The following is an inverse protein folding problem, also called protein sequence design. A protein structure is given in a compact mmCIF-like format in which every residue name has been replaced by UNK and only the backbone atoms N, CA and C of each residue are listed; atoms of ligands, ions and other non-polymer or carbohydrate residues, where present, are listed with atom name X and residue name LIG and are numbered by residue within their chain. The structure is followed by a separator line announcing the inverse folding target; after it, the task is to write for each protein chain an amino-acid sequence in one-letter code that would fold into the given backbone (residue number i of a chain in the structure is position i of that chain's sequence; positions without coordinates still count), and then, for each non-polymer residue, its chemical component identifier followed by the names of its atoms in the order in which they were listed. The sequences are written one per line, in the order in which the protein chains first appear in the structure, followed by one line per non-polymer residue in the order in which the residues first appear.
data_IF_934434647985
#
_entry.id   IF_934434647985
#
_cell.length_a   1.000
_cell.length_b   1.000
_cell.length_c   1.000
_cell.angle_alpha   90.00
_cell.angle_beta   90.00
_cell.angle_gamma   90.00
#
_symmetry.space_group_name_H-M   'P 1'
#
loop_
_entity.id
_entity.type
_entity.pdbx_description
1 polymer ?
#
# COMPACT_ATOMS: atom_id res chain seq x y z
N UNK A 1 0.98 4.55 -18.68
CA UNK A 1 2.28 5.22 -18.84
C UNK A 1 2.98 4.61 -17.02
N UNK A 2 3.99 3.90 -17.29
CA UNK A 2 4.28 3.57 -16.16
C UNK A 2 5.56 4.67 -15.59
N UNK A 3 5.13 4.50 -13.78
CA UNK A 3 5.74 5.26 -13.03
C UNK A 3 6.62 5.34 -12.08
N UNK A 4 7.99 5.54 -11.12
CA UNK A 4 8.48 5.58 -10.25
C UNK A 4 8.22 6.20 -9.51
N UNK A 5 7.54 6.37 -7.95
CA UNK A 5 7.36 7.05 -7.11
C UNK A 5 8.33 6.62 -5.91
N UNK A 6 8.08 7.59 -4.71
CA UNK A 6 8.13 7.56 -3.12
C UNK A 6 7.16 7.96 -2.08
N UNK A 7 7.16 7.24 -1.10
CA UNK A 7 5.88 7.50 -0.35
C UNK A 7 6.76 8.84 0.66
N UNK A 8 6.12 9.88 1.12
CA UNK A 8 6.35 11.30 1.80
C UNK A 8 5.21 11.16 2.65
N UNK A 9 5.60 11.66 4.08
CA UNK A 9 4.93 11.47 5.29
C UNK A 9 5.33 12.62 6.31
N UNK A 10 4.81 12.94 7.10
CA UNK A 10 5.23 13.75 8.31
C UNK A 10 5.17 12.64 9.76
N UNK A 11 5.90 12.13 10.03
CA UNK A 11 6.22 11.59 11.32
C UNK A 11 5.78 11.94 12.69
N UNK A 12 5.85 13.34 12.68
CA UNK A 12 5.94 14.64 14.03
C UNK A 12 4.00 14.85 13.41
N UNK A 13 3.62 14.67 12.17
CA UNK A 13 2.45 15.58 12.48
C UNK A 13 2.71 16.97 11.63
N UNK A 14 3.72 17.51 11.24
CA UNK A 14 3.82 18.67 10.95
C UNK A 14 4.15 18.96 9.53
N UNK A 15 3.04 19.26 8.62
CA UNK A 15 3.21 19.27 7.21
C UNK A 15 4.61 20.02 6.95
N UNK A 16 4.99 21.08 7.74
CA UNK A 16 6.13 21.85 6.73
C UNK A 16 7.08 21.26 6.35
N UNK A 17 7.14 19.92 7.04
CA UNK A 17 8.36 19.15 6.60
C UNK A 17 8.38 18.68 5.61
N UNK A 18 7.27 18.21 4.62
CA UNK A 18 6.97 17.76 3.64
C UNK A 18 7.76 18.36 2.64
N UNK A 19 7.52 19.95 2.40
CA UNK A 19 8.80 20.70 1.43
C UNK A 19 9.68 20.17 0.82
N UNK A 20 10.74 19.89 2.52
CA UNK A 20 11.79 19.13 1.87
C UNK A 20 11.70 17.85 1.55
N UNK A 21 10.97 17.18 1.86
CA UNK A 21 10.96 16.06 0.89
C UNK A 21 10.40 16.27 -0.33
N UNK A 22 9.51 16.63 -0.92
CA UNK A 22 9.36 17.41 -2.27
C UNK A 22 10.30 17.80 -2.91
N UNK A 23 11.27 18.72 -2.75
CA UNK A 23 12.60 19.42 -3.04
C UNK A 23 13.48 18.36 -3.42
N UNK A 24 14.03 17.43 -2.72
CA UNK A 24 14.79 16.25 -2.94
C UNK A 24 14.03 15.30 -3.93
N UNK A 25 12.65 14.51 -3.98
CA UNK A 25 12.03 14.04 -4.73
C UNK A 25 12.16 14.45 -6.10
N UNK A 26 11.96 15.99 -6.24
CA UNK A 26 12.23 16.53 -7.77
C UNK A 26 13.49 16.61 -8.13
N UNK A 27 14.63 16.39 -7.12
CA UNK A 27 16.18 16.48 -7.63
C UNK A 27 16.26 15.29 -7.80
N UNK A 28 15.69 14.22 -7.38
CA UNK A 28 16.02 12.51 -8.22
C UNK A 28 15.15 12.22 -9.27
N UNK A 29 14.28 12.96 -9.48
CA UNK A 29 13.72 12.89 -10.99
C UNK A 29 12.60 11.77 -10.72
N UNK A 30 11.76 11.67 -10.11
CA UNK A 30 10.27 10.75 -9.88
C UNK A 30 9.17 11.45 -10.31
N UNK A 31 8.59 10.05 -10.64
CA UNK A 31 7.10 11.03 -11.41
C UNK A 31 6.27 10.64 -10.62
N UNK A 32 6.22 9.99 -9.37
CA UNK A 32 4.60 10.56 -8.44
C UNK A 32 5.23 10.48 -7.11
N UNK A 33 4.44 10.49 -6.22
CA UNK A 33 4.52 10.78 -4.38
C UNK A 33 3.39 10.52 -4.05
N UNK A 34 3.52 9.34 -3.28
CA UNK A 34 2.43 8.67 -2.50
C UNK A 34 2.44 9.60 -1.23
N UNK A 35 1.33 10.12 -1.09
CA UNK A 35 1.56 11.27 0.68
C UNK A 35 0.40 10.29 1.23
N UNK A 36 1.61 10.20 2.48
CA UNK A 36 1.27 9.42 3.80
C UNK A 36 0.27 10.27 4.65
N UNK A 37 -1.09 10.14 4.67
CA UNK A 37 -2.09 11.29 5.26
C UNK A 37 -2.05 10.52 6.42
N UNK A 38 -1.68 9.40 7.07
CA UNK A 38 -1.72 9.12 8.55
C UNK A 38 -1.05 9.64 9.35
N UNK A 39 0.26 9.92 8.65
CA UNK A 39 1.17 10.73 9.09
C UNK A 39 1.01 12.42 9.55
N UNK A 40 -0.11 13.18 9.56
CA UNK A 40 -0.64 14.27 9.34
C UNK A 40 -1.73 14.25 9.58
N UNK A 41 -2.29 15.51 10.58
CA UNK A 41 -3.55 15.92 10.98
C UNK A 41 -4.66 16.48 10.50
N UNK A 42 -4.19 16.06 8.83
CA UNK A 42 -5.53 16.28 8.13
C UNK A 42 -6.67 15.18 8.26
N UNK A 43 -6.63 14.25 9.06
CA UNK A 43 -8.38 13.82 9.74
C UNK A 43 -7.97 14.01 10.95
N UNK A 44 -8.76 14.59 11.75
CA UNK A 44 -9.14 14.98 13.34
C UNK A 44 -10.17 14.05 14.06
N UNK A 45 -10.63 13.14 14.83
CA UNK A 45 -12.24 12.88 15.19
C UNK A 45 -13.33 12.18 13.97
N UNK A 46 -12.40 11.63 12.90
CA UNK A 46 -13.26 11.38 11.66
C UNK A 46 -14.02 12.88 11.21
N UNK A 47 -13.27 13.82 10.97
CA UNK A 47 -13.53 14.82 10.31
C UNK A 47 -12.69 15.53 10.04
N UNK A 48 -12.40 16.33 8.10
CA UNK A 48 -11.37 16.66 7.69
C UNK A 48 -11.19 18.43 8.62
N UNK A 49 -9.61 17.95 9.11
CA UNK A 49 -9.35 19.38 9.61
C UNK A 49 -9.00 20.09 8.57
N UNK A 50 -9.75 21.15 8.56
CA UNK A 50 -9.71 22.58 6.87
C UNK A 50 -8.08 22.98 7.11
N UNK A 51 -7.77 23.81 8.28
CA UNK A 51 -6.48 24.34 8.24
C UNK A 51 -5.26 23.33 7.65
N UNK A 52 -5.82 22.40 8.34
CA UNK A 52 -4.59 21.47 7.90
C UNK A 52 -4.48 20.75 6.36
N UNK A 53 -5.45 20.41 6.22
CA UNK A 53 -5.74 20.02 4.92
C UNK A 53 -5.26 21.36 4.21
N UNK A 54 -6.10 22.94 3.98
CA UNK A 54 -5.19 23.93 3.51
C UNK A 54 -3.54 24.12 3.39
N UNK A 55 -3.01 23.57 4.41
CA UNK A 55 -1.51 23.27 4.26
C UNK A 55 -1.14 22.88 3.31
N UNK A 56 -1.66 21.50 3.38
CA UNK A 56 -1.20 20.53 2.93
C UNK A 56 -1.35 20.74 1.13
N UNK A 57 -2.41 21.03 0.94
CA UNK A 57 -2.93 21.63 -0.77
C UNK A 57 -1.80 22.81 -1.21
N UNK A 58 -1.48 23.81 -0.32
CA UNK A 58 -0.87 24.89 -0.78
C UNK A 58 1.03 24.80 -0.96
N UNK A 59 0.85 23.47 0.06
CA UNK A 59 2.39 22.97 -0.04
C UNK A 59 2.49 21.51 -1.58
N UNK A 60 1.56 21.34 -1.75
CA UNK A 60 1.54 20.30 -2.79
C UNK A 60 1.42 21.33 -4.23
N UNK A 61 0.66 22.58 -4.18
CA UNK A 61 0.54 23.14 -5.21
C UNK A 61 1.80 23.86 -6.14
N UNK A 62 1.49 23.55 -7.53
CA UNK A 62 2.64 23.55 -8.54
C UNK A 62 3.88 22.62 -8.23
N UNK A 63 3.30 21.77 -7.76
CA UNK A 63 4.48 20.70 -8.14
C UNK A 63 4.16 19.71 -9.26
N UNK A 64 5.37 19.28 -10.14
CA UNK A 64 4.88 18.22 -11.08
C UNK A 64 5.22 16.80 -10.91
N UNK A 65 4.45 16.51 -9.75
CA UNK A 65 4.49 15.14 -9.39
C UNK A 65 2.55 14.63 -9.29
N UNK A 66 2.51 13.53 -10.19
CA UNK A 66 1.17 13.29 -9.59
C UNK A 66 1.06 12.36 -8.52
N UNK A 67 -0.06 12.48 -7.89
CA UNK A 67 -0.20 12.28 -6.24
C UNK A 67 -1.05 10.85 -6.50
N UNK A 68 -1.01 10.21 -5.52
CA UNK A 68 -1.30 9.05 -4.48
C UNK A 68 -1.64 9.62 -3.05
N UNK A 69 -2.15 8.56 -2.32
CA UNK A 69 -2.39 8.42 -1.27
C UNK A 69 -2.42 7.24 -0.39
N UNK A 70 -1.28 7.36 0.69
CA UNK A 70 -1.75 6.38 1.84
C UNK A 70 -2.59 6.85 3.12
N UNK A 71 -3.93 6.12 2.95
CA UNK A 71 -4.79 6.55 4.15
C UNK A 71 -4.52 5.57 5.38
N UNK A 72 -5.42 6.09 6.35
CA UNK A 72 -5.42 5.52 7.30
C UNK A 72 -5.11 3.95 7.77
N UNK A 73 -3.64 3.37 8.18
CA UNK A 73 -3.14 2.11 8.14
C UNK A 73 -3.96 1.00 8.90
N UNK A 74 -4.75 1.81 10.35
CA UNK A 74 -5.73 1.43 10.84
C UNK A 74 -7.09 0.98 10.03
N UNK A 75 -7.53 1.02 9.10
CA UNK A 75 -8.62 0.96 8.10
C UNK A 75 -8.55 -0.59 8.09
N UNK A 76 -9.88 -1.39 8.58
CA UNK A 76 -9.83 -2.49 8.73
C UNK A 76 -11.21 -2.88 8.46
N UNK A 77 -11.77 -3.83 7.38
CA UNK A 77 -13.45 -3.61 7.08
C UNK A 77 -14.06 -5.11 7.25
N UNK A 78 -12.77 -6.09 7.93
CA UNK A 78 -12.63 -7.20 8.05
C UNK A 78 -13.16 -7.04 10.10
N UNK A 79 -12.86 -5.68 10.25
CA UNK A 79 -13.05 -5.88 12.21
C UNK A 79 -14.57 -5.69 12.48
N UNK A 80 -14.97 -6.47 12.26
CA UNK A 80 -17.24 -6.03 12.31
C UNK A 80 -17.40 -5.54 13.87
N UNK A 81 -16.38 -5.21 14.67
CA UNK A 81 -16.57 -4.64 15.96
C UNK A 81 -16.78 -2.78 16.16
N UNK A 82 -15.86 -2.56 14.99
CA UNK A 82 -15.70 -1.51 14.67
C UNK A 82 -16.20 -0.98 13.12
N UNK A 83 -16.46 -1.68 12.39
CA UNK A 83 -16.69 -1.81 10.94
C UNK A 83 -17.10 -0.51 10.27
N UNK A 84 -18.08 0.24 10.93
CA UNK A 84 -18.57 1.76 11.03
C UNK A 84 -17.25 2.56 10.85
N UNK A 85 -16.59 2.58 12.05
CA UNK A 85 -15.33 3.48 12.10
C UNK A 85 -14.84 3.52 11.04
N UNK A 86 -14.19 2.12 11.04
CA UNK A 86 -13.50 1.91 9.42
C UNK A 86 -14.33 2.80 8.00
N UNK A 87 -15.14 2.42 7.87
CA UNK A 87 -15.90 2.66 6.59
C UNK A 87 -16.01 4.23 6.79
N UNK A 88 -16.30 5.18 7.84
CA UNK A 88 -16.33 6.52 8.35
C UNK A 88 -14.73 6.87 7.84
N UNK A 89 -13.76 6.32 7.85
CA UNK A 89 -12.32 6.81 7.59
C UNK A 89 -11.98 6.47 6.61
N UNK A 90 -12.25 5.29 6.12
CA UNK A 90 -12.18 4.99 4.51
C UNK A 90 -12.82 6.34 3.84
N UNK A 91 -14.09 6.86 4.37
CA UNK A 91 -14.91 7.81 3.28
C UNK A 91 -13.77 9.09 3.43
N UNK A 92 -13.49 9.57 5.11
CA UNK A 92 -12.23 10.99 5.09
C UNK A 92 -11.42 10.95 4.34
N UNK A 93 -10.63 9.80 3.97
CA UNK A 93 -9.32 9.27 3.13
C UNK A 93 -9.60 9.57 1.27
N UNK A 94 -11.22 9.15 1.43
CA UNK A 94 -11.09 9.01 -0.27
C UNK A 94 -11.60 10.72 -0.16
N UNK A 95 -11.88 11.60 0.53
CA UNK A 95 -12.72 13.01 0.23
C UNK A 95 -11.36 13.57 0.19
N UNK A 96 -10.22 13.33 1.31
CA UNK A 96 -8.89 14.13 1.42
C UNK A 96 -8.11 14.61 0.28
N UNK A 97 -8.19 12.77 -0.28
CA UNK A 97 -7.39 12.08 -1.87
C UNK A 97 -8.06 13.04 -2.72
N UNK A 98 -9.53 13.36 -3.01
CA UNK A 98 -10.03 13.98 -4.15
C UNK A 98 -9.53 15.37 -4.15
N UNK A 99 -9.39 16.23 -2.83
CA UNK A 99 -9.04 17.38 -2.63
C UNK A 99 -7.54 17.78 -2.60
N UNK A 100 -6.35 16.82 -2.92
CA UNK A 100 -5.54 17.00 -3.32
C UNK A 100 -5.31 16.41 -4.70
N UNK A 101 -5.77 15.85 -5.22
CA UNK A 101 -6.43 15.48 -6.79
C UNK A 101 -5.27 13.99 -6.71
N UNK A 102 -5.31 13.19 -6.22
CA UNK A 102 -4.77 12.30 -6.16
C UNK A 102 -5.35 11.22 -6.37
N UNK A 103 -4.97 10.10 -7.26
CA UNK A 103 -5.27 9.43 -8.81
C UNK A 103 -5.61 8.06 -7.93
N UNK A 104 -4.45 7.88 -7.03
CA UNK A 104 -5.21 6.55 -6.02
C UNK A 104 -5.20 6.95 -4.20
N UNK A 105 -6.10 5.84 -3.66
CA UNK A 105 -6.25 6.04 -2.42
C UNK A 105 -5.41 4.60 -2.17
N UNK A 106 -4.74 4.41 -1.60
CA UNK A 106 -4.04 3.00 -0.84
C UNK A 106 -4.69 2.93 0.70
N UNK A 107 -5.58 1.51 0.69
CA UNK A 107 -5.96 1.27 1.73
C UNK A 107 -5.69 -0.39 2.04
N UNK A 108 -5.55 -0.77 3.39
CA UNK A 108 -5.58 -1.81 4.07
C UNK A 108 -6.57 -3.14 3.79
N UNK A 109 -6.52 -4.36 2.57
CA UNK A 109 -7.39 -5.05 2.73
C UNK A 109 -8.27 -5.35 4.01
N UNK A 110 -7.17 -5.44 5.14
CA UNK A 110 -7.31 -5.68 6.48
C UNK A 110 -7.30 -7.07 6.90
N UNK A 111 -7.33 -7.61 8.00
CA UNK A 111 -6.76 -8.54 8.41
C UNK A 111 -8.37 -9.03 9.78
N UNK A 112 -8.31 -10.57 9.39
CA UNK A 112 -9.11 -11.59 10.81
C UNK A 112 -8.33 -12.00 11.87
N UNK A 113 -9.02 -12.83 12.78
CA UNK A 113 -8.23 -13.71 13.71
C UNK A 113 -7.90 -15.16 12.57
N UNK A 114 -7.53 -15.82 13.44
CA UNK A 114 -7.24 -17.17 12.79
C UNK A 114 -8.59 -17.77 13.35
N UNK A 115 -8.95 -17.74 14.56
CA UNK A 115 -10.63 -18.22 14.92
C UNK A 115 -11.65 -17.88 14.02
N UNK A 116 -11.54 -16.62 13.47
CA UNK A 116 -12.47 -16.52 12.71
C UNK A 116 -12.13 -17.05 11.43
N UNK A 117 -11.13 -16.85 11.08
CA UNK A 117 -10.77 -17.54 9.62
C UNK A 117 -11.56 -19.21 9.92
N UNK A 118 -11.04 -20.23 10.84
CA UNK A 118 -11.65 -21.29 11.13
C UNK A 118 -13.00 -21.12 11.07
N UNK A 119 -13.75 -20.32 11.78
CA UNK A 119 -14.95 -20.36 10.93
C UNK A 119 -15.41 -19.99 9.50
N UNK A 120 -15.89 -20.84 9.01
CA UNK A 120 -16.06 -20.39 7.40
C UNK A 120 -16.83 -19.72 6.99
N UNK A 121 -18.47 -20.15 7.78
CA UNK A 121 -19.40 -19.30 7.84
C UNK A 121 -19.49 -18.07 8.27
N UNK A 122 -18.56 -17.62 9.30
CA UNK A 122 -18.59 -16.29 9.85
C UNK A 122 -17.50 -15.78 8.69
N UNK A 123 -16.28 -16.25 8.58
CA UNK A 123 -15.21 -15.54 8.02
C UNK A 123 -15.95 -14.95 6.56
N UNK A 124 -16.84 -16.13 6.06
CA UNK A 124 -17.39 -15.61 4.52
C UNK A 124 -17.92 -14.61 4.72
N UNK A 125 -19.16 -14.66 5.85
CA UNK A 125 -20.16 -13.50 6.46
C UNK A 125 -19.30 -11.90 6.23
N UNK A 126 -18.30 -11.88 7.02
CA UNK A 126 -17.60 -10.69 6.88
C UNK A 126 -17.04 -10.27 5.56
N UNK A 127 -16.21 -10.93 4.82
CA UNK A 127 -15.77 -10.92 3.42
C UNK A 127 -17.37 -10.03 2.57
N UNK A 128 -18.21 -11.04 2.41
CA UNK A 128 -19.15 -10.26 1.68
C UNK A 128 -19.41 -8.83 2.21
N UNK A 129 -19.67 -8.58 3.75
CA UNK A 129 -20.36 -6.99 4.09
C UNK A 129 -18.58 -6.23 3.34
N UNK A 130 -17.75 -6.53 3.95
CA UNK A 130 -16.56 -5.78 3.19
C UNK A 130 -16.69 -5.43 1.42
N UNK A 131 -17.07 -6.63 0.65
CA UNK A 131 -17.48 -6.75 -0.76
C UNK A 131 -18.37 -5.48 -1.05
N UNK A 132 -19.33 -5.09 -0.40
CA UNK A 132 -20.33 -4.10 -0.45
C UNK A 132 -19.94 -2.97 -0.08
N UNK A 133 -19.08 -2.64 0.47
CA UNK A 133 -18.95 -1.76 1.33
C UNK A 133 -17.74 -1.07 0.52
N UNK A 134 -16.70 -2.12 -0.45
CA UNK A 134 -15.70 -1.80 -1.38
C UNK A 134 -16.50 -1.50 -2.57
N UNK A 135 -17.49 -1.86 -2.81
CA UNK A 135 -18.43 -1.37 -4.26
C UNK A 135 -19.07 -0.10 -3.62
N UNK A 136 -19.26 0.14 -2.91
CA UNK A 136 -19.84 1.68 -2.27
C UNK A 136 -19.38 2.33 -2.41
N UNK A 137 -17.87 2.52 -1.49
CA UNK A 137 -16.77 3.17 -1.47
C UNK A 137 -16.16 3.50 -3.03
N UNK A 138 -16.48 2.46 -3.92
CA UNK A 138 -15.51 2.62 -5.31
C UNK A 138 -16.65 3.50 -6.03
N UNK A 139 -17.73 3.21 -5.71
CA UNK A 139 -18.72 4.39 -6.37
C UNK A 139 -18.50 5.94 -5.70
N UNK A 140 -18.10 5.90 -4.79
CA UNK A 140 -18.19 7.22 -3.79
C UNK A 140 -16.84 7.50 -4.27
N UNK A 141 -15.80 6.97 -4.45
CA UNK A 141 -14.41 7.37 -4.69
C UNK A 141 -14.49 8.16 -6.07
N UNK A 142 -14.99 7.43 -6.83
CA UNK A 142 -14.86 7.76 -8.63
C UNK A 142 -15.93 9.30 -8.28
N UNK A 143 -16.49 9.11 -7.72
CA UNK A 143 -17.32 11.44 -7.51
C UNK A 143 -16.41 11.74 -6.81
N UNK A 144 -14.97 11.62 -6.80
CA UNK A 144 -14.00 11.96 -5.65
C UNK A 144 -13.02 11.85 -7.04
N UNK A 145 -13.21 11.92 -7.87
CA UNK A 145 -11.80 10.98 -9.20
C UNK A 145 -10.51 10.21 -8.63
N UNK A 146 -11.18 9.57 -7.94
CA UNK A 146 -10.29 8.75 -7.22
C UNK A 146 -10.59 7.03 -7.40
N UNK A 147 -9.37 6.20 -7.29
CA UNK A 147 -9.23 4.69 -7.28
C UNK A 147 -8.79 4.36 -6.15
N UNK A 148 -9.77 3.51 -5.51
CA UNK A 148 -8.97 2.74 -4.61
C UNK A 148 -8.11 1.61 -4.56
N UNK A 149 -6.92 1.25 -4.25
CA UNK A 149 -5.76 0.85 -4.12
C UNK A 149 -6.08 -0.61 -2.62
N UNK A 150 -6.68 -1.55 -3.19
CA UNK A 150 -6.88 -2.21 -2.04
C UNK A 150 -4.88 -2.86 -1.53
N UNK A 151 -4.94 -2.92 -0.92
CA UNK A 151 -3.21 -3.40 -0.38
C UNK A 151 -3.28 -4.55 0.06
N UNK A 152 -2.56 -5.80 -0.05
CA UNK A 152 -2.43 -6.86 0.42
C UNK A 152 -1.64 -6.66 1.69
N UNK A 153 -1.70 -7.70 2.78
CA UNK A 153 -0.85 -7.95 4.34
C UNK A 153 -0.48 -9.37 4.89
N UNK A 154 -0.06 -9.16 5.74
CA UNK A 154 1.05 -10.51 6.39
C UNK A 154 0.02 -9.68 7.67
N UNK A 155 0.21 -11.55 8.31
CA UNK A 155 -0.36 -11.69 10.00
C UNK A 155 0.85 -11.00 10.47
N UNK A 156 1.07 -9.65 11.22
CA UNK A 156 2.03 -8.66 11.94
C UNK A 156 1.22 -8.89 13.59
N UNK A 157 0.12 -9.25 13.36
CA UNK A 157 -0.79 -8.92 15.06
C UNK A 157 -0.69 -11.15 15.56
N UNK A 158 -0.52 -10.87 16.81
CA UNK A 158 -0.89 -11.90 17.27
C UNK A 158 -2.08 -12.77 16.94
N UNK A 159 -1.72 -14.27 16.60
CA UNK A 159 -3.18 -14.86 16.26
C UNK A 159 -4.25 -14.18 15.14
N UNK A 160 -3.17 -13.23 14.17
CA UNK A 160 -4.33 -12.45 13.23
C UNK A 160 -3.81 -13.81 11.85
N UNK A 161 -4.96 -13.15 10.74
CA UNK A 161 -4.81 -14.30 9.62
C UNK A 161 -5.10 -12.80 8.37
N UNK A 162 -3.91 -12.84 7.26
CA UNK A 162 -4.24 -12.38 6.46
C UNK A 162 -4.39 -12.76 5.18
N UNK A 163 -5.44 -12.76 4.32
CA UNK A 163 -5.53 -13.67 3.03
C UNK A 163 -4.48 -13.34 2.38
N UNK A 164 -4.21 -14.44 1.83
CA UNK A 164 -3.52 -14.90 0.81
C UNK A 164 -3.79 -13.41 -0.67
N UNK A 165 -2.72 -12.91 -1.66
CA UNK A 165 -2.92 -12.46 -2.30
C UNK A 165 -4.10 -12.75 -3.45
N UNK A 166 -4.37 -14.19 -3.86
CA UNK A 166 -5.21 -14.99 -4.68
C UNK A 166 -6.29 -14.53 -3.95
N UNK A 167 -6.64 -14.89 -2.99
CA UNK A 167 -7.94 -14.84 -1.72
C UNK A 167 -8.16 -13.26 -1.96
N UNK A 168 -7.35 -11.94 -2.09
CA UNK A 168 -7.86 -10.99 -2.49
C UNK A 168 -8.24 -10.49 -3.43
N UNK A 169 -7.18 -11.20 -4.94
CA UNK A 169 -7.68 -10.42 -6.32
C UNK A 169 -9.01 -11.36 -6.71
N UNK A 170 -9.59 -12.40 -6.03
CA UNK A 170 -10.98 -13.19 -6.26
C UNK A 170 -11.40 -12.63 -5.55
N UNK A 171 -11.50 -11.51 -4.44
CA UNK A 171 -12.37 -10.71 -4.07
C UNK A 171 -13.03 -9.54 -4.70
N UNK A 172 -11.91 -8.93 -5.22
CA UNK A 172 -12.01 -8.00 -6.49
C UNK A 172 -12.43 -7.81 -7.58
N UNK A 173 -12.15 -9.46 -8.19
CA UNK A 173 -13.04 -9.64 -8.86
C UNK A 173 -14.51 -9.67 -8.98
N UNK A 174 -14.64 -10.44 -7.88
CA UNK A 174 -16.29 -10.38 -7.45
C UNK A 174 -16.98 -9.29 -7.43
N UNK A 175 -16.11 -8.22 -7.16
CA UNK A 175 -16.40 -6.64 -6.79
C UNK A 175 -16.76 -5.83 -8.43
N UNK A 176 -16.00 -6.52 -9.11
CA UNK A 176 -15.99 -6.06 -10.10
C UNK A 176 -16.03 -4.36 -10.65
N UNK A 177 -15.63 -3.32 -10.20
CA UNK A 177 -15.72 -2.32 -9.84
C UNK A 177 -14.59 -1.59 -10.60
N UNK A 178 -14.91 -0.16 -11.22
CA UNK A 178 -13.43 0.24 -12.16
C UNK A 178 -12.68 1.16 -10.94
N UNK A 179 -13.31 1.83 -10.29
CA UNK A 179 -12.44 2.56 -9.18
C UNK A 179 -12.34 1.55 -8.05
N UNK A 180 -12.13 0.43 -8.01
CA UNK A 180 -11.38 -0.82 -7.13
C UNK A 180 -10.60 -1.44 -7.60
N UNK A 181 -9.50 -1.18 -7.29
CA UNK A 181 -8.51 -2.40 -7.90
C UNK A 181 -7.06 -2.29 -6.55
N UNK A 182 -5.60 -3.26 -6.95
CA UNK A 182 -5.12 -3.99 -6.28
C UNK A 182 -4.31 -2.62 -5.70
N UNK A 183 -3.48 -2.80 -4.83
CA UNK A 183 -2.05 -2.36 -4.56
C UNK A 183 -1.09 -3.59 -4.31
N UNK A 184 -0.58 -3.93 -4.91
CA UNK A 184 0.03 -4.99 -4.58
C UNK A 184 1.73 -4.43 -3.72
N UNK A 185 1.80 -5.12 -2.65
CA UNK A 185 2.53 -5.06 -1.71
C UNK A 185 3.84 -6.26 -2.31
N UNK A 186 4.79 -6.24 -2.74
CA UNK A 186 5.31 -7.16 -2.73
C UNK A 186 6.19 -7.92 -1.73
N UNK A 187 6.55 -6.66 -0.71
CA UNK A 187 6.81 -7.45 0.69
C UNK A 187 5.79 -8.47 1.34
N UNK A 188 4.54 -7.65 1.94
CA UNK A 188 3.74 -7.95 2.45
C UNK A 188 3.46 -9.61 1.51
N UNK A 189 2.98 -9.85 0.35
CA UNK A 189 2.90 -10.93 -0.45
C UNK A 189 4.34 -11.87 0.29
N UNK A 190 5.36 -11.73 0.17
CA UNK A 190 6.57 -12.39 0.13
C UNK A 190 6.44 -13.11 1.67
N UNK A 191 6.03 -12.09 2.79
CA UNK A 191 5.92 -12.39 4.33
C UNK A 191 5.40 -13.06 4.54
N UNK A 192 3.42 -12.91 3.92
CA UNK A 192 2.65 -13.57 3.98
C UNK A 192 2.67 -15.39 3.15
N UNK A 193 3.15 -15.04 2.12
CA UNK A 193 3.24 -16.90 1.45
C UNK A 193 4.25 -17.22 2.16
N UNK A 194 5.12 -17.03 2.42
CA UNK A 194 6.74 -17.73 3.32
C UNK A 194 6.11 -18.34 4.57
N UNK A 195 5.12 -17.45 5.13
CA UNK A 195 4.88 -17.70 6.33
C UNK A 195 3.55 -19.00 6.14
N UNK A 196 2.60 -19.03 5.21
CA UNK A 196 1.41 -19.81 4.91
C UNK A 196 1.81 -21.10 4.23
N UNK A 197 3.35 -20.75 3.74
CA UNK A 197 4.20 -22.38 2.95
C UNK A 197 3.25 -22.02 1.53
N UNK A 198 3.03 -20.98 1.09
CA UNK A 198 2.47 -21.08 -0.28
C UNK A 198 3.24 -20.51 -1.13
N UNK A 199 3.59 -20.68 -2.80
CA UNK A 199 4.35 -20.17 -3.56
C UNK A 199 3.66 -19.28 -4.01
N UNK A 200 5.26 -18.03 -3.65
CA UNK A 200 4.31 -16.92 -3.62
C UNK A 200 4.54 -15.91 -4.84
N UNK A 201 5.24 -16.56 -6.27
CA UNK A 201 4.96 -16.43 -7.47
C UNK A 201 3.97 -16.67 -7.97
N UNK A 202 3.16 -17.91 -7.50
CA UNK A 202 1.83 -18.04 -7.98
C UNK A 202 0.33 -17.14 -7.31
N UNK A 203 0.84 -17.05 -6.56
CA UNK A 203 0.28 -16.07 -5.08
C UNK A 203 0.25 -14.43 -5.81
N UNK A 204 0.76 -14.00 -6.43
CA UNK A 204 0.88 -12.77 -6.39
C UNK A 204 0.74 -12.25 -8.26
N UNK A 205 1.05 -13.86 -8.76
CA UNK A 205 0.27 -13.43 -10.47
C UNK A 205 -1.72 -13.34 -10.38
N UNK A 206 -2.36 -13.48 -9.35
CA UNK A 206 -3.32 -12.88 -9.59
C UNK A 206 -3.65 -12.15 -8.80
N UNK A 207 -2.83 -10.78 -8.20
CA UNK A 207 -3.13 -9.70 -8.13
C UNK A 207 -2.66 -8.57 -9.26
N UNK A 208 -1.51 -9.22 -9.56
CA UNK A 208 -0.64 -8.74 -10.59
C UNK A 208 -1.66 -7.94 -12.10
N UNK A 209 -2.44 -8.48 -12.41
CA UNK A 209 -3.35 -7.68 -13.64
C UNK A 209 -4.22 -6.47 -13.40
N UNK A 210 -4.32 -6.98 -11.84
CA UNK A 210 -5.04 -5.67 -10.70
C UNK A 210 -4.52 -4.71 -10.40
N UNK A 211 -3.22 -4.62 -10.16
CA UNK A 211 -2.85 -3.58 -9.72
C UNK A 211 -2.26 -2.57 -10.21
N UNK A 212 -2.69 -1.38 -10.49
CA UNK A 212 -2.40 -0.14 -11.04
C UNK A 212 -1.19 0.58 -9.77
N UNK A 213 -1.13 0.27 -8.77
CA UNK A 213 0.02 0.49 -7.89
C UNK A 213 1.17 -0.46 -7.11
N UNK A 214 1.90 -0.51 -6.99
CA UNK A 214 2.82 -1.00 -6.28
C UNK A 214 3.85 -0.86 -5.64
N UNK A 215 3.85 -1.28 -3.67
CA UNK A 215 5.12 -0.90 -3.02
C UNK A 215 5.96 -2.20 -3.43
N UNK A 216 7.23 -1.20 -3.34
CA UNK A 216 8.53 -1.41 -3.24
C UNK A 216 9.15 -1.13 -2.63
N UNK A 217 9.49 -2.75 -1.36
CA UNK A 217 10.82 -2.91 -1.10
C UNK A 217 11.09 -4.07 -1.13
N UNK A 218 12.47 -4.43 0.16
CA UNK A 218 12.85 -5.50 0.12
C UNK A 218 12.59 -6.22 0.93
N UNK A 219 12.74 -7.58 1.72
CA UNK A 219 12.83 -8.46 2.91
C UNK A 219 13.15 -9.66 2.47
N UNK A 220 13.23 -10.30 3.66
CA UNK A 220 13.64 -11.91 3.72
C UNK A 220 12.71 -12.94 3.78
N UNK A 221 11.45 -12.52 3.21
CA UNK A 221 9.84 -13.29 4.03
C UNK A 221 9.88 -13.90 5.43
N UNK A 222 10.53 -13.64 5.99
CA UNK A 222 10.62 -13.94 7.74
C UNK A 222 10.12 -13.06 8.37
N UNK A 223 8.53 -13.65 9.13
CA UNK A 223 7.99 -12.76 10.33
C UNK A 223 7.97 -12.31 11.48
N UNK A 224 8.34 -11.46 12.47
CA UNK A 224 8.81 -10.90 13.61
C UNK A 224 7.70 -11.22 14.33
N UNK A 225 7.14 -12.23 14.89
CA UNK A 225 5.71 -12.91 15.41
C UNK A 225 6.11 -13.22 17.13
N UNK A 226 7.48 -13.83 17.62
CA UNK A 226 7.70 -13.80 18.83
C UNK A 226 9.09 -13.58 19.64
N UNK A 227 9.74 -12.97 18.32
CA UNK A 227 11.32 -12.69 18.68
C UNK A 227 11.16 -11.27 19.21
N UNK A 228 11.56 -10.77 20.80
CA UNK A 228 12.18 -9.46 20.67
C UNK A 228 13.13 -9.00 20.27
N UNK A 229 13.47 -7.84 19.59
CA UNK A 229 13.83 -6.70 19.10
C UNK A 229 14.09 -5.88 19.85
N UNK A 230 15.15 -5.01 19.76
CA UNK A 230 15.37 -3.57 20.65
C UNK A 230 15.04 -2.75 19.48
N UNK A 231 15.44 -3.03 17.63
CA UNK A 231 14.56 -1.51 16.91
C UNK A 231 14.82 -2.62 15.83
N UNK A 232 14.46 -1.91 14.62
CA UNK A 232 13.95 -2.32 12.82
C UNK A 232 15.99 -3.08 12.43
N UNK A 233 16.80 -2.49 13.08
CA UNK A 233 18.03 -2.43 12.47
C UNK A 233 18.40 -3.91 12.69
N UNK A 234 18.21 -4.05 14.53
CA UNK A 234 18.37 -5.38 14.83
C UNK A 234 17.34 -6.42 14.08
N UNK A 235 16.27 -6.32 13.66
CA UNK A 235 15.37 -7.06 13.33
C UNK A 235 15.73 -7.17 11.97
N UNK A 236 16.55 -6.46 11.32
CA UNK A 236 17.13 -6.37 10.11
C UNK A 236 18.41 -7.31 10.18
N UNK A 237 19.09 -7.27 10.97
CA UNK A 237 20.30 -8.28 11.34
C UNK A 237 19.96 -9.83 10.85
N UNK A 238 19.05 -9.83 11.78
CA UNK A 238 18.21 -11.82 11.51
C UNK A 238 17.15 -11.57 10.26
N UNK A 239 16.87 -10.78 9.54
CA UNK A 239 16.34 -10.91 8.35
C UNK A 239 14.89 -10.77 8.41
N UNK A 240 14.41 -10.68 9.69
CA UNK A 240 12.75 -10.87 10.53
C UNK A 240 11.93 -9.17 10.21
N UNK A 241 10.92 -9.27 9.73
CA UNK A 241 9.51 -8.59 10.27
C UNK A 241 9.78 -8.11 8.65
N UNK A 242 8.72 -6.68 8.46
CA UNK A 242 9.06 -5.65 7.47
C UNK A 242 9.98 -4.90 7.11
N UNK A 243 10.57 -4.94 6.75
CA UNK A 243 12.13 -4.03 6.76
C UNK A 243 12.30 -2.83 6.20
N UNK A 244 11.31 -2.84 4.82
CA UNK A 244 11.28 -1.44 4.27
C UNK A 244 12.59 -1.51 3.47
N UNK A 245 13.93 -2.80 2.97
CA UNK A 245 15.24 -2.52 2.72
C UNK A 245 14.78 -1.92 0.90
N UNK A 246 16.14 -1.52 0.93
CA UNK A 246 16.40 -1.23 -0.61
C UNK A 246 16.44 -2.61 -1.57
N UNK A 247 16.21 -2.42 -2.70
CA UNK A 247 16.45 -3.53 -3.69
C UNK A 247 17.02 -3.99 -3.90
N UNK A 248 17.66 -5.67 -3.63
CA UNK A 248 18.22 -6.26 -3.90
C UNK A 248 19.24 -6.54 -2.44
N UNK A 249 18.98 -5.70 -1.05
CA UNK A 249 19.10 -6.49 0.40
C UNK A 249 18.53 -7.34 0.90
N UNK A 250 17.17 -7.92 0.04
CA UNK A 250 16.41 -9.04 0.74
C UNK A 250 16.42 -10.22 -0.28
N UNK A 251 15.70 -10.95 -0.33
CA UNK A 251 15.60 -12.45 -1.41
C UNK A 251 14.28 -12.11 -2.28
N UNK A 252 13.53 -11.24 -2.28
CA UNK A 252 12.42 -10.87 -3.42
C UNK A 252 13.09 -11.05 -4.66
N UNK A 253 12.54 -11.82 -5.58
CA UNK A 253 13.54 -12.39 -6.88
C UNK A 253 13.00 -11.21 -7.71
N UNK A 254 12.69 -9.66 -7.66
CA UNK A 254 11.78 -9.07 -8.76
C UNK A 254 12.51 -8.92 -9.84
N UNK A 255 12.82 -9.82 -10.58
CA UNK A 255 13.87 -9.40 -11.94
C UNK A 255 12.47 -10.88 -12.16
N UNK A 256 12.33 -11.97 -12.08
CA UNK A 256 11.66 -12.73 -12.17
C UNK A 256 9.99 -12.76 -11.98
N UNK A 257 9.53 -11.73 -11.25
CA UNK A 257 7.98 -11.06 -11.07
C UNK A 257 8.13 -10.09 -12.17
N UNK A 258 8.60 -9.51 -12.79
CA UNK A 258 8.55 -8.61 -13.64
C UNK A 258 8.76 -9.50 -14.92
N UNK A 259 9.44 -9.99 -15.38
CA UNK A 259 9.27 -10.80 -16.21
C UNK A 259 8.44 -12.00 -16.46
N UNK A 260 7.95 -12.49 -15.64
CA UNK A 260 6.72 -13.66 -15.75
C UNK A 260 5.26 -13.14 -15.62
N UNK A 261 5.39 -11.86 -14.98
CA UNK A 261 3.84 -10.83 -14.72
C UNK A 261 3.18 -9.73 -15.54
N UNK A 262 2.23 -9.83 -15.96
CA UNK A 262 1.23 -8.82 -16.77
C UNK A 262 1.10 -7.79 -15.63
N UNK A 263 1.12 -6.82 -15.22
CA UNK A 263 0.89 -5.43 -15.14
C UNK A 263 0.04 -4.55 -15.90
N UNK A 264 -1.21 -3.68 -15.38
CA UNK A 264 -1.82 -2.62 -16.36
C UNK A 264 -0.88 -1.66 -17.05
N UNK A 265 -1.18 -0.96 -18.33
CA UNK A 265 -0.40 -0.46 -18.82
C UNK A 265 -0.35 1.22 -17.63
N UNK A 266 -1.47 1.30 -17.40
CA UNK A 266 -1.10 2.39 -15.94
C UNK A 266 -0.80 1.84 -14.72
N UNK A 267 1.15 1.81 -14.56
CA UNK A 267 1.40 1.75 -13.33
C UNK A 267 2.54 2.92 -12.64
N UNK A 268 2.52 2.59 -11.17
CA UNK A 268 3.20 3.35 -10.28
C UNK A 268 4.20 1.86 -9.75
N UNK A 269 5.27 1.91 -9.20
CA UNK A 269 6.20 1.64 -8.69
C UNK A 269 6.27 2.61 -7.97
N UNK A 270 6.13 2.59 -6.30
CA UNK A 270 6.06 3.60 -4.99
C UNK A 270 6.74 2.77 -3.98
N UNK A 271 8.01 3.41 -3.83
CA UNK A 271 9.24 2.83 -2.83
C UNK A 271 8.61 3.30 -1.98
N UNK A 272 8.84 2.24 -0.68
CA UNK A 272 8.33 1.95 0.70
C UNK A 272 9.87 2.09 1.75
N UNK A 273 10.83 2.89 0.87
CA UNK A 273 12.51 2.19 1.52
C UNK A 273 12.28 3.38 2.45
N UNK A 274 12.86 2.69 4.00
CA UNK A 274 12.91 3.61 5.32
C UNK A 274 13.96 4.97 4.70
N UNK A 275 13.79 6.09 4.86
CA UNK A 275 15.01 7.27 4.82
C UNK A 275 16.19 7.05 5.56
N UNK A 276 16.43 6.31 6.64
CA UNK A 276 17.65 5.98 6.54
C UNK A 276 18.71 5.35 5.12
N UNK A 277 18.01 4.70 4.22
CA UNK A 277 18.52 4.48 3.32
C UNK A 277 18.58 5.38 1.89
N UNK A 278 18.31 6.48 2.05
CA UNK A 278 17.80 7.57 1.30
C UNK A 278 19.68 7.68 0.42
N UNK A 279 20.45 6.92 0.81
CA UNK A 279 21.63 7.31 -0.30
C UNK A 279 21.57 6.46 -1.24
N UNK A 280 21.09 5.45 -0.77
CA UNK A 280 20.16 4.04 -2.34
C UNK A 280 19.18 4.39 -3.02
N UNK A 281 18.52 5.85 -2.97
CA UNK A 281 17.38 6.08 -3.77
C UNK A 281 17.77 6.03 -4.88
N UNK A 282 18.62 6.96 -5.48
CA UNK A 282 18.70 6.27 -6.76
C UNK A 282 19.32 5.39 -7.66
N UNK A 283 19.58 4.49 -6.87
CA UNK A 283 19.95 3.20 -7.27
C UNK A 283 18.37 2.15 -7.36
N UNK A 284 17.76 2.35 -6.66
CA UNK A 284 16.34 2.00 -6.23
C UNK A 284 15.80 2.32 -7.71
N UNK A 285 15.77 3.47 -7.74
CA UNK A 285 15.38 4.17 -9.01
C UNK A 285 15.71 3.69 -10.48
N UNK A 286 16.71 3.73 -10.06
CA UNK A 286 17.76 2.48 -11.47
C UNK A 286 17.40 1.39 -12.18
N UNK A 287 17.00 0.58 -10.89
CA UNK A 287 16.73 -0.57 -10.92
C UNK A 287 15.45 -1.00 -11.04
N UNK A 288 14.33 -0.16 -10.93
CA UNK A 288 12.90 0.05 -10.84
C UNK A 288 12.51 0.37 -12.38
N UNK A 289 13.17 1.36 -13.07
CA UNK A 289 13.12 1.86 -14.55
C UNK A 289 13.33 0.42 -15.24
N UNK A 290 15.00 -0.13 -15.01
CA UNK A 290 14.90 -1.92 -15.51
C UNK A 290 14.22 -2.73 -15.54
N UNK A 291 13.53 -2.87 -14.55
CA UNK A 291 11.90 -3.84 -14.04
C UNK A 291 11.06 -3.38 -14.97
N UNK A 292 11.18 -2.17 -15.01
CA UNK A 292 9.78 -1.64 -16.15
C UNK A 292 10.06 -2.04 -17.58
N UNK A 293 11.20 -2.13 -18.05
CA UNK A 293 11.90 -2.52 -19.34
C UNK A 293 11.46 -4.14 -19.91
N UNK A 294 11.67 -4.49 -18.93
CA UNK A 294 10.35 -5.95 -19.02
C UNK A 294 9.13 -6.19 -19.57
N UNK A 295 8.26 -4.94 -18.99
CA UNK A 295 6.97 -4.93 -18.71
C UNK A 295 7.02 -4.62 -20.41
N UNK A 296 7.86 -3.91 -21.29
CA UNK A 296 7.66 -3.19 -22.63
C UNK A 296 7.21 -4.89 -23.89
N UNK A 297 7.74 -5.83 -23.57
CA UNK A 297 7.85 -6.50 -24.41
C UNK A 297 7.07 -7.61 -24.11
N UNK A 298 6.24 -7.83 -23.39
CA UNK A 298 5.24 -8.96 -22.91
C UNK A 298 3.58 -7.87 -23.53
#
# INVERSE_FOLDING_TARGET
MKKVGFSAGCPDGDISSLSNQLKKFKELGVDSLEIQIFSMDVIMGKKINQPELKILKDTLLNQDFEYSVHGALSVNLLNQEYFDSHKEMLKRNIEVSGEINATHLVTHFGLTTEKIYENKELYLSHLKRQQECYAEMGEYAKEHNVTLAIENLYPFLPDSYAPLPSEIAQQLNDIDHPNVKCCLDISHGYLNCTYRNAHFIDEIKHMAPLSEHIHMHDSHGMLLKSMWTWNKTEAGAYGKGDLHLPLGWGDIPFEKIFTEMQFPEKLCLNFEVLDRYQKYFNENIKEARRLLEFQKQI
#
